data_IF_732663431844
#
_entry.id   IF_732663431844
#
_cell.length_a   1.000
_cell.length_b   1.000
_cell.length_c   1.000
_cell.angle_alpha   90.00
_cell.angle_beta   90.00
_cell.angle_gamma   90.00
#
_symmetry.space_group_name_H-M   'P 1'
#
loop_
_entity.id
_entity.type
_entity.pdbx_description
1 polymer ?
#
# COMPACT_ATOMS: atom_id res chain seq x y z
N UNK A 1 -7.30 14.61 32.69
CA UNK A 1 -6.86 14.55 31.33
C UNK A 1 -6.76 13.19 30.66
N UNK A 2 -7.26 12.94 29.22
CA UNK A 2 -7.36 11.64 28.57
C UNK A 2 -6.66 11.80 27.35
N UNK A 3 -5.53 11.02 27.50
CA UNK A 3 -4.62 10.67 26.23
C UNK A 3 -5.29 9.50 25.51
N UNK A 4 -5.52 9.10 24.10
CA UNK A 4 -5.51 8.04 23.05
C UNK A 4 -4.48 8.39 22.59
N UNK A 5 -3.76 6.98 22.50
CA UNK A 5 -2.71 6.63 21.97
C UNK A 5 -2.51 4.97 21.11
N UNK A 6 -3.51 5.02 20.89
CA UNK A 6 -4.14 3.89 20.46
C UNK A 6 -3.45 3.54 18.79
N UNK A 7 -2.88 4.76 18.20
CA UNK A 7 -2.52 4.04 16.73
C UNK A 7 -3.59 3.96 15.73
N UNK A 8 -2.92 3.07 14.72
CA UNK A 8 -4.06 2.76 13.28
C UNK A 8 -3.52 1.56 12.72
N UNK A 9 -4.92 1.66 12.17
CA UNK A 9 -4.87 -0.09 11.35
C UNK A 9 -4.98 -0.14 9.71
N UNK A 10 -4.01 -0.79 8.95
CA UNK A 10 -4.16 -0.15 7.57
C UNK A 10 -5.77 -0.68 6.99
N UNK A 11 -5.66 -0.09 6.14
CA UNK A 11 -6.81 -0.56 5.61
C UNK A 11 -6.89 -1.73 4.43
N UNK A 12 -7.92 -2.49 4.70
CA UNK A 12 -7.90 -3.79 3.79
C UNK A 12 -8.63 -3.21 2.59
N UNK A 13 -8.77 -2.98 1.49
CA UNK A 13 -9.66 -2.98 0.58
C UNK A 13 -10.06 -4.44 0.17
N UNK A 14 -11.37 -5.20 -0.09
CA UNK A 14 -11.95 -6.00 -0.97
C UNK A 14 -11.30 -6.05 -2.31
N UNK A 15 -9.76 -6.97 -2.24
CA UNK A 15 -9.60 -7.25 -3.35
C UNK A 15 -9.77 -9.05 -3.19
N UNK A 16 -10.08 -9.52 -3.85
CA UNK A 16 -10.33 -10.92 -4.31
C UNK A 16 -9.20 -11.65 -4.40
N UNK A 17 -8.53 -12.65 -3.50
CA UNK A 17 -7.57 -13.85 -3.30
C UNK A 17 -6.64 -13.43 -2.48
N UNK A 18 -7.48 -12.16 -1.63
CA UNK A 18 -6.28 -11.90 -0.57
C UNK A 18 -6.67 -12.00 0.80
N UNK A 19 -7.17 -12.79 1.56
CA UNK A 19 -7.76 -13.49 2.61
C UNK A 19 -6.39 -13.07 3.75
N UNK A 20 -6.83 -12.19 4.91
CA UNK A 20 -6.04 -11.37 5.60
C UNK A 20 -6.34 -12.22 7.21
N UNK A 21 -4.93 -12.96 7.71
CA UNK A 21 -5.03 -13.69 8.96
C UNK A 21 -5.14 -12.58 9.70
N UNK A 22 -5.94 -12.43 11.04
CA UNK A 22 -5.61 -11.03 12.50
C UNK A 22 -5.24 -11.93 13.55
N UNK A 23 -3.94 -11.47 13.40
CA UNK A 23 -3.09 -12.01 14.18
C UNK A 23 -3.24 -11.04 15.52
N UNK A 24 -2.55 -10.75 16.46
CA UNK A 24 -2.64 -9.92 17.97
C UNK A 24 -1.65 -8.40 17.52
N UNK A 25 -1.36 -8.11 16.04
CA UNK A 25 -1.23 -6.56 15.77
C UNK A 25 -0.34 -6.55 14.34
N UNK A 26 -0.50 -8.31 13.52
CA UNK A 26 0.07 -8.62 12.31
C UNK A 26 -0.83 -8.61 11.81
N UNK A 27 -1.42 -8.55 10.12
CA UNK A 27 -2.01 -8.25 8.74
C UNK A 27 -0.98 -9.17 8.13
N UNK A 28 -1.44 -10.54 7.91
CA UNK A 28 -0.78 -11.29 7.34
C UNK A 28 -1.80 -11.89 6.20
N UNK A 29 -1.44 -11.69 4.95
CA UNK A 29 -1.82 -12.67 3.85
C UNK A 29 -2.01 -13.87 3.58
N UNK A 30 -2.56 -14.43 2.99
CA UNK A 30 -2.79 -15.79 2.78
C UNK A 30 -1.23 -16.21 1.88
N UNK A 31 -1.49 -15.23 0.79
CA UNK A 31 -1.10 -15.41 -0.15
C UNK A 31 0.39 -15.28 -0.12
N UNK A 32 1.87 -15.48 -0.27
CA UNK A 32 3.37 -15.31 0.18
C UNK A 32 3.57 -14.09 -0.92
N UNK A 33 4.24 -13.28 -0.32
CA UNK A 33 4.90 -11.62 -0.83
C UNK A 33 3.57 -10.46 -1.16
N UNK A 34 2.30 -10.54 -0.05
CA UNK A 34 1.87 -9.57 -0.07
C UNK A 34 1.44 -9.09 1.03
N UNK A 35 1.89 -8.05 0.92
CA UNK A 35 2.79 -6.97 2.04
C UNK A 35 2.00 -5.63 2.31
N UNK A 36 1.89 -5.93 3.83
CA UNK A 36 1.56 -4.10 3.89
C UNK A 36 2.91 -3.26 4.71
N UNK A 37 3.04 -2.27 4.56
CA UNK A 37 4.50 -1.29 5.03
C UNK A 37 3.96 -0.80 6.03
N UNK A 38 4.00 -0.52 7.52
CA UNK A 38 3.25 0.49 8.78
C UNK A 38 4.61 0.59 10.12
N UNK A 39 4.96 -0.20 10.03
CA UNK A 39 5.99 -0.88 11.24
C UNK A 39 6.74 -1.14 10.91
N UNK A 40 8.05 -0.82 11.79
CA UNK A 40 9.74 -0.96 11.09
C UNK A 40 10.01 -2.57 10.96
N UNK A 41 9.33 -3.20 11.52
CA UNK A 41 9.19 -4.51 11.07
C UNK A 41 8.10 -5.22 9.98
N UNK A 42 7.52 -4.67 9.09
CA UNK A 42 7.19 -4.73 8.10
C UNK A 42 7.88 -4.41 7.04
N UNK A 43 8.76 -3.53 7.00
CA UNK A 43 10.11 -2.92 6.39
C UNK A 43 11.51 -3.89 6.47
N UNK A 44 11.67 -4.21 7.59
CA UNK A 44 12.57 -5.10 7.59
C UNK A 44 12.02 -6.90 7.10
N UNK A 45 11.05 -6.75 6.93
CA UNK A 45 10.28 -8.00 6.09
C UNK A 45 10.57 -7.99 4.84
N UNK A 46 9.63 -6.91 4.56
CA UNK A 46 10.55 -6.70 2.65
C UNK A 46 11.80 -6.73 2.24
N UNK A 47 12.56 -6.23 3.01
CA UNK A 47 13.86 -5.83 3.22
C UNK A 47 14.62 -7.50 2.72
N UNK A 48 14.50 -8.28 3.96
CA UNK A 48 14.85 -9.90 3.61
C UNK A 48 14.47 -10.46 3.11
N UNK A 49 13.36 -10.41 2.88
CA UNK A 49 12.64 -11.16 0.98
C UNK A 49 13.38 -10.87 0.14
N UNK A 50 13.38 -9.60 -0.23
CA UNK A 50 14.61 -8.74 -1.38
C UNK A 50 15.86 -9.37 -1.07
N UNK A 51 16.65 -9.12 -0.33
CA UNK A 51 18.04 -9.58 -0.30
C UNK A 51 17.96 -11.25 -0.70
N UNK A 52 16.83 -12.25 0.01
CA UNK A 52 17.15 -13.48 -0.49
C UNK A 52 16.96 -13.41 -2.03
N UNK A 53 18.10 -13.81 -3.05
CA UNK A 53 18.12 -14.30 -4.00
C UNK A 53 17.52 -15.59 -4.74
N UNK A 54 16.90 -16.37 -3.47
CA UNK A 54 16.35 -17.59 -4.30
C UNK A 54 14.78 -17.23 -4.52
N UNK A 55 14.06 -16.23 -3.80
CA UNK A 55 13.11 -15.78 -3.67
C UNK A 55 12.75 -15.49 -5.48
N UNK A 56 13.67 -14.62 -6.24
CA UNK A 56 13.40 -14.16 -7.62
C UNK A 56 12.40 -13.11 -7.38
N UNK A 57 12.75 -12.25 -6.72
CA UNK A 57 11.60 -10.86 -6.72
C UNK A 57 11.99 -9.77 -7.59
N UNK A 58 11.48 -10.32 -8.80
CA UNK A 58 12.25 -8.67 -9.64
C UNK A 58 10.95 -8.04 -9.97
N UNK A 59 9.65 -7.85 -10.07
CA UNK A 59 8.52 -7.54 -10.73
C UNK A 59 7.61 -7.04 -9.66
N UNK A 60 7.53 -5.99 -9.00
CA UNK A 60 6.99 -5.62 -7.51
C UNK A 60 6.17 -4.73 -7.72
N UNK A 61 4.51 -4.97 -7.62
CA UNK A 61 3.32 -4.35 -7.61
C UNK A 61 3.48 -2.77 -6.31
N UNK A 62 3.24 -1.81 -6.58
CA UNK A 62 2.90 -1.23 -5.31
C UNK A 62 1.41 -0.30 -5.11
N UNK A 63 0.11 -0.58 -4.43
CA UNK A 63 -0.76 -0.53 -4.45
C UNK A 63 -1.39 0.96 -3.95
N UNK A 64 -1.64 2.22 -4.34
CA UNK A 64 -1.54 3.12 -3.78
C UNK A 64 -0.45 4.12 -4.10
N UNK A 65 -0.94 5.42 -4.79
CA UNK A 65 -0.16 6.23 -5.22
C UNK A 65 0.29 7.61 -4.12
N UNK A 66 -0.26 7.43 -3.01
CA UNK A 66 -0.09 8.50 -1.52
C UNK A 66 2.13 8.24 -1.49
N UNK A 67 1.98 9.17 -0.29
CA UNK A 67 3.19 9.11 0.46
C UNK A 67 3.81 7.97 0.80
N UNK A 68 3.29 6.76 1.24
CA UNK A 68 4.27 5.59 1.45
C UNK A 68 4.43 5.04 0.20
N UNK A 69 3.49 5.17 -1.16
CA UNK A 69 3.53 3.87 -1.77
C UNK A 69 4.13 4.64 -2.84
N UNK A 70 4.48 6.03 -3.04
CA UNK A 70 5.75 6.78 -4.08
C UNK A 70 6.93 6.29 -3.52
N UNK A 71 7.27 6.49 -2.15
CA UNK A 71 8.63 6.68 -1.26
C UNK A 71 9.21 4.96 -1.85
N UNK A 72 7.96 4.14 -1.89
CA UNK A 72 8.63 2.57 -1.77
C UNK A 72 8.58 2.18 -3.47
N UNK A 73 7.83 2.79 -4.40
CA UNK A 73 8.28 2.69 -5.68
C UNK A 73 9.57 3.32 -5.92
N UNK A 74 10.28 4.33 -5.42
CA UNK A 74 11.26 4.75 -5.70
C UNK A 74 12.27 4.08 -5.19
N UNK A 75 12.07 3.46 -3.73
CA UNK A 75 12.97 2.54 -3.02
C UNK A 75 13.08 1.14 -3.61
N UNK A 76 12.28 0.41 -4.28
CA UNK A 76 11.95 -0.86 -4.82
C UNK A 76 12.87 -0.75 -5.92
N UNK A 77 12.56 0.72 -7.25
CA UNK A 77 13.33 1.00 -8.33
C UNK A 77 14.29 1.17 -8.13
N UNK A 78 15.22 1.84 -7.19
CA UNK A 78 16.58 1.86 -6.73
C UNK A 78 17.27 0.62 -6.33
N UNK A 79 16.64 -0.27 -6.03
CA UNK A 79 17.07 -1.56 -5.39
C UNK A 79 17.49 -2.33 -7.23
N UNK A 80 16.95 -1.60 -8.18
CA UNK A 80 16.69 -2.71 -9.89
C UNK A 80 15.70 -3.16 -10.38
N UNK A 81 14.87 -3.22 -9.00
CA UNK A 81 13.52 -3.94 -9.74
C UNK A 81 12.36 -2.96 -10.70
N UNK A 82 11.82 -4.11 -11.21
CA UNK A 82 10.32 -3.60 -12.12
C UNK A 82 9.39 -3.22 -10.89
N UNK A 83 9.17 -1.97 -11.55
CA UNK A 83 8.01 -1.40 -10.55
C UNK A 83 6.57 -0.57 -11.07
N UNK A 84 5.54 -1.56 -10.58
CA UNK A 84 4.60 -0.68 -11.15
C UNK A 84 3.59 -0.31 -10.43
N UNK A 85 3.26 1.33 -9.56
CA UNK A 85 2.51 1.64 -9.09
C UNK A 85 0.81 2.11 -9.28
N UNK A 86 0.06 1.50 -8.57
CA UNK A 86 -1.65 1.64 -9.20
C UNK A 86 -2.14 1.98 -8.19
N UNK A 87 -2.78 3.29 -8.59
CA UNK A 87 -4.07 3.76 -8.03
C UNK A 87 -5.19 3.82 -8.49
N UNK A 88 -6.34 3.87 -7.90
CA UNK A 88 -7.59 4.11 -8.30
C UNK A 88 -8.08 5.83 -8.92
N UNK A 89 -7.31 6.62 -8.10
CA UNK A 89 -7.26 8.08 -8.52
C UNK A 89 -6.15 8.21 -10.21
N UNK A 90 -6.34 9.02 -10.60
CA UNK A 90 -5.80 9.84 -11.92
C UNK A 90 -4.28 10.20 -12.08
N UNK A 91 -3.82 10.71 -10.66
CA UNK A 91 -2.44 10.74 -9.82
C UNK A 91 -1.84 10.66 -8.91
N UNK A 92 -0.73 10.66 -9.11
CA UNK A 92 -0.21 10.29 -7.57
C UNK A 92 -0.13 11.34 -6.69
N UNK A 93 -0.23 11.24 -5.41
CA UNK A 93 0.37 12.33 -4.03
C UNK A 93 -1.46 13.20 -4.10
N UNK A 94 -2.67 12.41 -4.48
CA UNK A 94 -3.49 13.12 -4.65
C UNK A 94 -4.24 13.32 -3.48
N UNK A 95 -4.64 15.05 -3.22
CA UNK A 95 -4.83 15.38 -2.11
C UNK A 95 -4.06 15.83 -0.81
N UNK A 96 -3.02 16.09 -1.57
CA UNK A 96 -1.28 16.36 -0.77
C UNK A 96 -0.80 17.60 -1.71
N UNK A 97 -1.17 17.81 -2.63
CA UNK A 97 0.03 18.63 -3.87
C UNK A 97 -1.32 19.07 -5.02
N UNK A 98 -1.31 20.23 -5.09
CA UNK A 98 -1.82 20.75 -6.52
C UNK A 98 -1.37 20.02 -7.74
N UNK A 99 -2.60 20.22 -8.57
CA UNK A 99 -2.07 19.65 -9.88
C UNK A 99 -1.17 19.51 -10.28
N UNK A 100 -0.46 20.40 -10.73
CA UNK A 100 0.79 20.99 -11.13
C UNK A 100 2.03 19.96 -10.66
N UNK A 101 2.31 20.15 -9.32
CA UNK A 101 3.01 19.49 -8.58
C UNK A 101 2.69 17.88 -8.53
N UNK A 102 1.65 16.99 -9.06
CA UNK A 102 1.40 15.62 -8.72
C UNK A 102 2.18 15.10 -10.19
N UNK A 103 1.48 16.03 -11.35
CA UNK A 103 2.03 15.84 -12.80
C UNK A 103 3.65 15.68 -12.70
N UNK A 104 4.25 16.96 -12.01
CA UNK A 104 5.67 17.02 -12.36
C UNK A 104 6.32 15.48 -11.70
N UNK A 105 5.71 15.39 -10.44
CA UNK A 105 5.99 13.76 -9.69
C UNK A 105 5.72 12.76 -10.18
N UNK A 106 4.55 12.97 -11.01
CA UNK A 106 4.37 11.58 -11.71
C UNK A 106 5.53 11.25 -13.03
N UNK A 107 5.47 12.73 -13.93
CA UNK A 107 6.45 12.26 -15.02
C UNK A 107 8.19 12.15 -14.10
N UNK A 108 8.35 12.30 -12.73
CA UNK A 108 9.45 12.10 -12.48
C UNK A 108 9.69 10.77 -11.72
N UNK A 109 8.62 9.84 -11.95
CA UNK A 109 8.25 8.69 -11.63
C UNK A 109 8.85 7.54 -12.50
N UNK A 110 8.00 7.85 -13.88
CA UNK A 110 7.77 7.46 -15.45
C UNK A 110 9.30 7.76 -15.66
N UNK A 111 9.79 9.14 -15.65
CA UNK A 111 11.30 9.04 -16.13
C UNK A 111 12.20 7.76 -15.29
N UNK A 112 11.95 7.18 -14.38
CA UNK A 112 13.41 6.89 -13.48
C UNK A 112 12.20 5.10 -13.81
N UNK A 113 11.92 4.84 -14.73
CA UNK A 113 11.26 3.29 -15.23
C UNK A 113 10.06 3.04 -14.10
N UNK A 114 9.54 3.57 -13.25
CA UNK A 114 8.32 3.44 -12.53
C UNK A 114 6.82 3.37 -13.26
N UNK A 115 6.55 2.04 -13.75
CA UNK A 115 5.54 2.48 -14.69
C UNK A 115 3.78 2.88 -13.58
N UNK A 116 3.11 3.64 -14.18
CA UNK A 116 1.96 3.98 -13.44
C UNK A 116 0.92 3.97 -14.26
N UNK A 117 0.17 2.81 -12.96
CA UNK A 117 -1.31 2.21 -13.76
C UNK A 117 -2.50 3.24 -12.44
N UNK A 118 -2.09 4.39 -12.99
CA UNK A 118 -3.23 5.64 -12.68
C UNK A 118 -4.67 5.49 -13.02
N UNK A 119 -5.44 5.61 -12.04
CA UNK A 119 -7.57 5.72 -12.48
C UNK A 119 -7.34 3.84 -12.70
N UNK A 120 -7.05 3.62 -11.84
CA UNK A 120 -7.05 1.43 -12.24
C UNK A 120 -7.86 0.84 -11.06
N UNK A 121 -8.98 0.08 -10.66
CA UNK A 121 -9.34 -0.22 -9.54
C UNK A 121 -9.01 -1.63 -9.60
N UNK A 122 -7.96 -2.13 -8.42
CA UNK A 122 -7.60 -3.78 -8.02
C UNK A 122 -9.17 -4.16 -7.83
N UNK A 123 -9.09 -5.20 -8.52
CA UNK A 123 -9.84 -6.72 -8.10
C UNK A 123 -9.55 -7.71 -7.61
N UNK A 124 -8.35 -8.60 -8.29
CA UNK A 124 -7.69 -9.51 -7.43
C UNK A 124 -6.33 -9.23 -6.97
N UNK A 125 -5.66 -10.43 -6.35
CA UNK A 125 -4.50 -10.63 -6.48
C UNK A 125 -4.57 -12.15 -6.62
N UNK A 126 -3.57 -12.79 -7.83
CA UNK A 126 -3.89 -14.09 -8.09
C UNK A 126 -2.48 -14.90 -8.23
N UNK A 127 -2.81 -15.86 -7.02
CA UNK A 127 -1.23 -17.13 -7.14
C UNK A 127 -1.72 -18.80 -6.62
N UNK A 128 -0.75 -19.28 -6.78
CA UNK A 128 -0.66 -20.49 -6.00
C UNK A 128 0.75 -20.75 -4.68
N UNK A 129 -0.01 -20.62 -3.93
CA UNK A 129 0.83 -19.97 -2.21
C UNK A 129 1.18 -19.04 -2.46
N UNK A 130 1.71 -17.99 -3.59
CA UNK A 130 2.67 -17.07 -3.39
C UNK A 130 1.97 -15.94 -4.76
N UNK A 131 2.26 -15.05 -4.61
CA UNK A 131 1.97 -14.29 -5.70
C UNK A 131 2.08 -14.22 -7.31
N UNK A 132 1.61 -14.16 -8.17
CA UNK A 132 2.11 -14.08 -9.37
C UNK A 132 1.21 -13.08 -10.33
N UNK A 133 0.13 -12.81 -10.09
CA UNK A 133 -0.52 -11.85 -10.90
C UNK A 133 -1.26 -10.78 -9.72
N UNK A 134 -0.98 -9.60 -10.57
CA UNK A 134 -2.19 -8.18 -10.12
C UNK A 134 -3.11 -8.00 -11.28
N UNK A 135 -4.35 -8.06 -10.98
CA UNK A 135 -5.66 -7.53 -12.02
C UNK A 135 -6.46 -6.53 -11.58
N UNK A 136 -6.30 -5.54 -12.41
CA UNK A 136 -7.48 -4.70 -12.17
C UNK A 136 -8.22 -4.70 -12.82
N UNK A 137 -9.59 -3.25 -13.43
CA UNK A 137 -10.26 -3.22 -14.34
C UNK A 137 -9.98 -3.40 -15.55
N UNK A 138 -8.97 -2.94 -15.84
CA UNK A 138 -8.32 -2.43 -17.20
C UNK A 138 -7.22 -3.40 -17.73
N UNK A 139 -6.51 -3.95 -16.99
CA UNK A 139 -5.27 -4.77 -17.29
C UNK A 139 -4.74 -5.76 -16.08
N UNK A 140 -3.57 -6.59 -16.58
CA UNK A 140 -3.52 -7.66 -15.62
C UNK A 140 -1.56 -7.21 -15.43
N UNK A 141 -1.23 -7.94 -14.67
CA UNK A 141 0.12 -7.05 -14.07
C UNK A 141 0.97 -8.79 -13.68
N UNK A 142 1.60 -9.31 -14.59
CA UNK A 142 2.72 -10.18 -13.41
C UNK A 142 4.07 -10.16 -12.80
N UNK A 143 3.52 -10.14 -11.24
CA UNK A 143 4.00 -9.87 -10.13
C UNK A 143 4.94 -11.14 -9.43
N UNK A 144 5.77 -10.31 -8.86
CA UNK A 144 6.41 -11.65 -7.84
C UNK A 144 6.37 -11.06 -6.50
N UNK A 145 5.94 -9.43 -6.52
CA UNK A 145 5.22 -9.26 -4.89
C UNK A 145 4.29 -8.04 -5.13
N UNK A 146 3.18 -7.94 -3.85
CA UNK A 146 2.58 -6.76 -4.06
C UNK A 146 2.21 -5.86 -2.92
N UNK A 147 2.76 -5.07 -2.82
CA UNK A 147 2.63 -3.87 -1.54
C UNK A 147 1.61 -3.02 -1.28
N UNK A 148 0.76 -3.05 -0.18
CA UNK A 148 -0.61 -2.66 -0.08
C UNK A 148 -0.58 -1.20 0.61
N UNK A 149 -0.38 0.39 0.39
CA UNK A 149 -0.21 1.37 0.64
C UNK A 149 -1.42 2.25 0.54
N UNK A 150 -2.39 1.77 0.41
CA UNK A 150 -3.92 2.42 0.45
C UNK A 150 -4.28 3.12 1.82
N UNK A 151 -3.23 3.22 2.82
CA UNK A 151 -3.73 4.04 3.92
C UNK A 151 -4.08 3.59 5.08
N UNK A 152 -4.87 4.30 6.27
CA UNK A 152 -5.10 3.62 7.45
C UNK A 152 -6.27 4.36 8.01
N UNK A 153 -6.64 3.24 8.95
CA UNK A 153 -7.55 4.25 10.01
C UNK A 153 -7.39 4.01 11.39
N UNK A 154 -7.39 5.32 11.87
CA UNK A 154 -7.41 5.31 13.25
C UNK A 154 -8.19 4.47 14.39
N UNK A 155 -7.41 3.41 15.43
CA UNK A 155 -8.21 2.76 16.17
C UNK A 155 -8.51 3.45 16.94
N UNK A 156 -10.09 3.75 16.94
CA UNK A 156 -11.17 4.62 17.81
C UNK A 156 -11.93 4.12 18.17
N UNK A 157 -12.02 2.52 18.12
CA UNK A 157 -13.29 1.61 19.05
C UNK A 157 -13.60 1.71 20.50
N UNK A 158 -12.09 1.94 21.18
CA UNK A 158 -12.27 1.78 22.48
C UNK A 158 -12.88 3.25 23.17
N UNK A 159 -13.74 3.82 22.64
CA UNK A 159 -14.04 5.52 22.88
C UNK A 159 -15.52 5.37 21.84
N UNK A 160 -15.58 4.36 21.13
CA UNK A 160 -16.88 3.93 20.26
C UNK A 160 -18.36 4.76 21.29
N UNK A 161 -19.07 5.59 20.23
CA UNK A 161 -20.40 6.54 20.98
C UNK A 161 -20.05 7.24 21.94
N UNK A 162 -18.44 7.30 22.45
CA UNK A 162 -18.27 8.93 23.18
C UNK A 162 -17.36 10.02 23.16
N UNK A 163 -16.78 9.92 21.67
CA UNK A 163 -15.83 10.71 21.68
C UNK A 163 -16.87 11.33 20.21
N UNK A 164 -16.87 12.39 19.41
CA UNK A 164 -17.47 12.71 18.04
C UNK A 164 -16.18 12.07 17.42
N UNK A 165 -16.47 11.51 16.51
CA UNK A 165 -15.37 11.45 15.25
C UNK A 165 -15.13 12.24 14.04
N UNK A 166 -14.30 12.32 13.23
CA UNK A 166 -14.21 12.99 12.11
C UNK A 166 -14.85 12.05 10.89
N UNK A 167 -14.98 12.24 9.74
CA UNK A 167 -15.01 11.78 8.66
C UNK A 167 -14.14 10.13 8.05
N UNK A 168 -12.93 10.45 8.71
CA UNK A 168 -11.84 9.70 8.78
C UNK A 168 -11.94 8.71 9.69
N UNK A 169 -12.65 8.72 10.39
CA UNK A 169 -12.68 8.11 11.79
C UNK A 169 -11.82 8.29 12.91
N UNK A 170 -10.99 9.57 12.74
CA UNK A 170 -10.06 10.32 13.67
C UNK A 170 -10.97 10.91 14.99
N UNK A 171 -10.38 11.07 15.93
CA UNK A 171 -11.07 11.47 17.12
C UNK A 171 -10.92 13.14 16.85
N UNK A 172 -12.08 13.79 16.67
CA UNK A 172 -12.46 15.25 16.85
C UNK A 172 -11.54 15.91 18.13
N UNK A 173 -10.88 16.94 18.46
CA UNK A 173 -10.08 17.46 19.37
C UNK A 173 -10.65 18.92 19.19
N UNK A 174 -10.57 19.52 20.37
CA UNK A 174 -10.30 20.86 20.21
C UNK A 174 -8.92 21.56 20.45
N UNK A 175 -8.41 22.58 20.78
CA UNK A 175 -6.98 22.89 20.40
C UNK A 175 -7.17 23.06 21.94
#
# INVERSE_FOLDING_TARGET
KLIFATGSTPILPPIEGVEIVKGNREFKATLENVQFVKLYQNAEEVIEKLADKSKHLERIAVVGGGYIGVELAEAFERLGKEVVLVDIVDTVLNGYYDKDFTQMMAKNLEDHNIRLALGQTVKAIQGDGKVERLVTDKETFDVDMVVLAVGFRPNTALADGKIELFRNGAFLVDK
#
